data_IF_956521522562
#
_entry.id   IF_956521522562
#
_cell.length_a   1.000
_cell.length_b   1.000
_cell.length_c   1.000
_cell.angle_alpha   90.00
_cell.angle_beta   90.00
_cell.angle_gamma   90.00
#
_symmetry.space_group_name_H-M   'P 1'
#
loop_
_entity.id
_entity.type
_entity.pdbx_description
1 polymer ?
#
# COMPACT_ATOMS: atom_id res chain seq x y z
N UNK A 1 0.80 -1.13 0.71
CA UNK A 1 1.88 -2.02 0.59
C UNK A 1 1.97 -2.36 -1.07
N UNK A 2 2.87 -3.38 -1.55
CA UNK A 2 3.52 -3.66 -2.77
C UNK A 2 2.36 -4.62 -2.97
N UNK A 3 2.36 -5.21 -5.16
CA UNK A 3 1.66 -6.09 -5.58
C UNK A 3 2.18 -7.70 -4.69
N UNK A 4 3.31 -7.59 -4.78
CA UNK A 4 4.16 -9.14 -4.38
C UNK A 4 3.71 -9.91 -3.13
N UNK A 5 3.78 -8.08 -2.23
CA UNK A 5 3.50 -8.76 -0.50
C UNK A 5 1.59 -8.89 -0.39
N UNK A 6 1.20 -8.16 -1.36
CA UNK A 6 -0.58 -8.40 -2.07
C UNK A 6 -0.98 -10.49 -1.88
N UNK A 7 -0.26 -10.07 -3.16
CA UNK A 7 -0.10 -11.99 -3.34
C UNK A 7 0.17 -12.72 -2.61
N UNK A 8 1.47 -12.33 -1.77
CA UNK A 8 1.60 -13.62 -0.76
C UNK A 8 1.22 -13.33 0.39
N UNK A 9 0.24 -12.42 0.84
CA UNK A 9 -0.97 -12.45 2.24
C UNK A 9 -2.48 -13.16 1.46
N UNK A 10 -2.62 -12.99 0.25
CA UNK A 10 -3.88 -13.82 -0.46
C UNK A 10 -4.98 -13.48 -0.15
N UNK A 11 -5.08 -12.79 0.76
CA UNK A 11 -6.28 -12.36 1.69
C UNK A 11 -6.18 -10.23 1.75
N UNK A 12 -7.33 -9.38 1.81
CA UNK A 12 -7.61 -8.26 2.59
C UNK A 12 -7.37 -8.18 4.07
N UNK A 13 -6.65 -7.67 4.63
CA UNK A 13 -5.95 -7.41 6.17
C UNK A 13 -7.46 -7.18 7.04
N UNK A 14 -7.92 -7.72 7.95
CA UNK A 14 -9.18 -7.49 8.63
C UNK A 14 -9.18 -6.18 9.57
N UNK A 15 -10.14 -4.95 9.24
CA UNK A 15 -10.25 -4.40 10.34
C UNK A 15 -9.10 -2.93 9.26
N UNK A 16 -8.44 -3.04 8.35
CA UNK A 16 -7.50 -2.31 7.82
C UNK A 16 -8.10 -1.72 6.56
N UNK A 17 -7.70 -0.50 6.03
CA UNK A 17 -7.57 -0.05 4.59
C UNK A 17 -6.33 -0.92 3.79
N UNK A 18 -7.05 -1.96 2.76
CA UNK A 18 -5.50 -2.33 2.00
C UNK A 18 -5.51 -1.41 0.82
N UNK A 19 -4.49 -0.83 1.00
CA UNK A 19 -4.15 0.07 -0.45
C UNK A 19 -2.60 -0.64 -1.12
N UNK A 20 -2.63 -0.97 -2.61
CA UNK A 20 -1.65 -2.33 -3.14
C UNK A 20 -1.53 -1.04 -4.20
N UNK A 21 0.12 -0.74 -4.13
CA UNK A 21 0.80 -0.30 -5.46
C UNK A 21 1.21 -1.37 -6.14
N UNK A 22 0.67 -0.68 -7.30
CA UNK A 22 0.95 -1.70 -8.51
C UNK A 22 0.85 -0.81 -9.82
N UNK A 23 2.30 -1.00 -11.13
CA UNK A 23 2.03 -0.57 -12.11
C UNK A 23 0.52 -1.03 -13.06
N UNK A 24 0.62 -2.26 -12.64
CA UNK A 24 -0.55 -3.06 -13.50
C UNK A 24 -2.10 -2.98 -12.77
N UNK A 25 -3.22 -3.01 -12.95
CA UNK A 25 -4.68 -3.18 -12.92
C UNK A 25 -4.33 -4.22 -11.72
N UNK A 26 -5.45 -4.14 -10.42
CA UNK A 26 -6.08 -4.72 -9.63
C UNK A 26 -6.82 -5.89 -10.30
N UNK A 27 -7.10 -7.05 -9.13
CA UNK A 27 -8.05 -7.94 -9.66
C UNK A 27 -9.27 -8.00 -8.71
N UNK A 28 -9.02 -7.36 -7.61
CA UNK A 28 -9.55 -7.85 -6.40
C UNK A 28 -10.24 -6.18 -5.89
N UNK A 29 -11.35 -6.59 -5.95
CA UNK A 29 -12.34 -5.22 -6.01
C UNK A 29 -12.42 -4.85 -4.07
N UNK A 30 -12.32 -5.52 -3.33
CA UNK A 30 -11.96 -5.52 -1.99
C UNK A 30 -10.92 -4.46 -1.18
N UNK A 31 -10.05 -4.47 -2.12
CA UNK A 31 -9.22 -3.49 -1.67
C UNK A 31 -8.62 -2.43 -3.10
N UNK A 32 -8.14 -1.59 -2.50
CA UNK A 32 -7.80 -0.05 -3.45
C UNK A 32 -6.59 -0.41 -4.13
N UNK A 33 -6.51 -0.24 -5.72
CA UNK A 33 -5.57 -0.36 -6.26
C UNK A 33 -4.71 0.84 -7.17
N UNK A 34 -3.75 1.11 -6.52
CA UNK A 34 -2.80 3.04 -7.14
C UNK A 34 -1.98 2.41 -7.79
N UNK A 35 -1.39 3.49 -8.63
CA UNK A 35 -0.09 3.37 -9.79
C UNK A 35 0.84 4.09 -9.08
N UNK A 36 1.44 4.90 -8.07
CA UNK A 36 1.90 6.19 -7.66
C UNK A 36 1.70 6.15 -6.19
N UNK A 37 3.00 6.52 -5.25
CA UNK A 37 3.36 6.96 -3.57
C UNK A 37 2.41 7.97 -3.73
N UNK A 38 1.88 8.92 -4.67
CA UNK A 38 1.07 10.14 -4.16
C UNK A 38 -0.08 9.74 -4.15
N UNK A 39 -0.87 9.08 -5.33
CA UNK A 39 -2.11 7.68 -5.32
C UNK A 39 -2.33 7.01 -4.10
N UNK A 40 -1.19 6.37 -3.70
CA UNK A 40 -0.66 5.44 -2.25
C UNK A 40 -1.72 6.86 -0.96
N UNK A 41 -1.05 7.61 -0.66
CA UNK A 41 -0.78 8.61 0.26
C UNK A 41 -2.65 9.29 0.66
N UNK A 42 -2.53 10.11 -0.70
CA UNK A 42 -4.01 10.26 -1.39
C UNK A 42 -5.49 9.39 -0.95
N UNK A 43 -5.09 8.31 -1.22
CA UNK A 43 -5.57 7.16 -1.06
C UNK A 43 -6.13 6.58 0.12
N UNK A 44 -4.99 6.98 1.54
CA UNK A 44 -5.63 6.73 3.12
C UNK A 44 -6.00 7.67 3.40
N UNK A 45 -6.67 8.93 2.82
CA UNK A 45 -7.63 10.05 3.25
C UNK A 45 -6.89 10.08 4.99
N UNK A 46 -7.68 11.09 5.58
CA UNK A 46 -7.25 12.10 6.65
C UNK A 46 -7.29 11.28 7.69
N UNK A 47 -5.76 10.82 7.90
CA UNK A 47 -5.54 9.66 9.17
C UNK A 47 -4.19 10.06 9.95
N UNK A 48 -4.00 9.71 11.03
CA UNK A 48 -3.05 9.87 11.86
C UNK A 48 -1.88 9.66 11.67
N UNK A 49 -2.14 8.49 11.55
CA UNK A 49 -0.22 6.97 10.91
C UNK A 49 -0.76 6.51 10.02
N UNK A 50 0.32 6.44 8.76
CA UNK A 50 -0.07 5.28 7.44
C UNK A 50 0.67 4.21 7.79
N UNK A 51 0.40 3.07 7.60
CA UNK A 51 1.88 1.69 7.64
C UNK A 51 1.97 1.66 6.31
N UNK A 52 3.19 1.92 5.88
CA UNK A 52 4.01 1.25 5.18
C UNK A 52 4.32 -0.27 5.77
N UNK A 53 3.78 -1.50 5.07
CA UNK A 53 4.28 -2.99 5.04
C UNK A 53 4.97 -3.73 4.09
N UNK A 54 5.74 -2.96 3.34
CA UNK A 54 6.47 -3.30 1.93
C UNK A 54 6.32 -3.79 0.89
N UNK A 55 6.46 -4.81 0.04
CA UNK A 55 8.15 -4.86 0.23
C UNK A 55 9.50 -4.42 -0.20
N UNK A 56 10.08 -4.62 -0.59
CA UNK A 56 11.79 -3.84 -0.15
C UNK A 56 11.25 -2.58 -1.58
N UNK A 57 10.89 -2.49 -2.98
CA UNK A 57 10.82 -1.25 -3.73
C UNK A 57 10.03 -0.48 -3.17
N UNK A 58 8.72 -1.04 -2.13
CA UNK A 58 7.90 -0.18 -1.91
C UNK A 58 8.22 0.63 -1.01
N UNK A 59 9.46 0.16 0.05
CA UNK A 59 10.02 0.63 1.56
C UNK A 59 11.07 1.61 1.04
N UNK A 60 11.72 1.22 -0.53
CA UNK A 60 13.02 2.60 -0.78
C UNK A 60 11.89 3.50 -1.41
N UNK A 61 10.71 3.49 -1.64
CA UNK A 61 9.86 4.67 -2.36
C UNK A 61 9.66 5.39 -1.25
N UNK A 62 9.24 4.61 0.10
CA UNK A 62 8.57 5.53 0.96
C UNK A 62 9.75 6.05 2.30
N UNK A 63 10.92 5.38 2.36
CA UNK A 63 11.77 5.71 3.33
C UNK A 63 12.34 7.02 3.36
N UNK A 64 12.63 8.15 2.46
CA UNK A 64 12.69 9.28 2.20
C UNK A 64 11.55 10.02 2.77
N UNK A 65 10.40 9.38 2.89
CA UNK A 65 8.90 10.20 3.64
C UNK A 65 8.70 9.46 5.18
N UNK A 66 9.62 8.47 5.74
CA UNK A 66 9.01 7.82 6.57
C UNK A 66 9.53 8.64 8.20
N UNK A 67 8.50 8.85 8.95
CA UNK A 67 8.78 9.91 10.28
C UNK A 67 9.02 8.46 11.11
N UNK A 68 8.78 7.07 11.32
CA UNK A 68 8.90 6.39 12.03
C UNK A 68 9.79 4.89 11.25
N UNK A 69 10.02 4.03 11.74
CA UNK A 69 10.43 2.35 11.41
C UNK A 69 10.05 1.78 12.86
#
# INVERSE_FOLDING_TARGET
MGRHTWESIGRPLPGRKNIILSSQPGTDDRVTWVKSVDEAIAACGDVPEIMVIGGGRVYEQFLPKAQKL
#
